data_IF_778049323618
#
_entry.id   IF_778049323618
#
_cell.length_a   1.000
_cell.length_b   1.000
_cell.length_c   1.000
_cell.angle_alpha   90.00
_cell.angle_beta   90.00
_cell.angle_gamma   90.00
#
_symmetry.space_group_name_H-M   'P 1'
#
loop_
_entity.id
_entity.type
_entity.pdbx_description
1 polymer ?
#
# COMPACT_ATOMS: atom_id res chain seq x y z
N UNK A 1 2.49 -24.19 -20.49
CA UNK A 1 1.30 -24.45 -19.55
C UNK A 1 0.64 -22.62 -19.53
N UNK A 2 -0.70 -22.96 -19.67
CA UNK A 2 -1.57 -21.65 -19.54
C UNK A 2 -1.80 -21.68 -18.28
N UNK A 3 -1.44 -20.65 -16.90
CA UNK A 3 -1.83 -20.18 -15.80
C UNK A 3 -3.38 -19.52 -16.16
N UNK A 4 -4.46 -19.84 -16.07
CA UNK A 4 -5.29 -19.28 -16.29
C UNK A 4 -5.30 -18.18 -15.43
N UNK A 5 -4.87 -17.05 -15.19
CA UNK A 5 -4.89 -16.05 -14.37
C UNK A 5 -6.23 -15.41 -13.74
N UNK A 6 -7.42 -16.46 -13.35
CA UNK A 6 -8.06 -15.97 -12.39
C UNK A 6 -7.97 -15.04 -11.21
N UNK A 7 -7.86 -13.68 -11.53
CA UNK A 7 -7.69 -12.60 -10.53
C UNK A 7 -8.70 -12.84 -10.02
N UNK A 8 -8.67 -12.58 -8.50
CA UNK A 8 -9.69 -12.15 -7.38
C UNK A 8 -10.43 -11.32 -7.58
N UNK A 9 -11.53 -11.17 -7.41
CA UNK A 9 -12.48 -10.37 -7.74
C UNK A 9 -12.16 -8.97 -7.15
N UNK A 10 -12.29 -7.99 -7.57
CA UNK A 10 -12.05 -6.39 -6.75
C UNK A 10 -13.43 -6.30 -5.68
N UNK A 11 -14.61 -6.75 -6.25
CA UNK A 11 -15.80 -6.77 -5.35
C UNK A 11 -15.82 -8.34 -5.48
N UNK A 12 -16.26 -8.31 -4.11
CA UNK A 12 -16.79 -10.12 -3.50
C UNK A 12 -18.25 -9.69 -2.56
N UNK A 13 -18.81 -10.51 -2.56
CA UNK A 13 -20.27 -10.31 -1.33
C UNK A 13 -19.77 -11.00 -0.58
N UNK A 14 -20.64 -10.32 0.60
CA UNK A 14 -20.46 -11.07 2.24
C UNK A 14 -20.58 -12.27 2.42
N UNK A 15 -21.72 -13.04 1.51
CA UNK A 15 -21.91 -14.35 1.50
C UNK A 15 -20.87 -15.19 1.12
N UNK A 16 -19.64 -14.48 0.06
CA UNK A 16 -18.72 -15.49 -0.67
C UNK A 16 -17.35 -15.69 0.66
N UNK A 17 -17.73 -14.56 1.45
CA UNK A 17 -16.67 -15.21 2.89
C UNK A 17 -17.22 -16.38 3.52
N UNK A 18 -18.30 -16.63 3.45
CA UNK A 18 -19.11 -17.75 4.67
C UNK A 18 -18.21 -19.05 5.04
N UNK A 19 -17.87 -19.28 3.93
CA UNK A 19 -16.82 -20.69 4.09
C UNK A 19 -15.30 -20.28 4.80
N UNK A 20 -15.00 -19.37 5.07
CA UNK A 20 -13.88 -18.91 5.72
C UNK A 20 -14.07 -18.85 7.15
N UNK A 21 -12.56 -20.25 7.57
CA UNK A 21 -13.37 -20.30 8.80
C UNK A 21 -12.75 -19.15 9.63
N UNK A 22 -13.52 -19.24 10.57
CA UNK A 22 -13.51 -18.09 11.69
C UNK A 22 -11.75 -17.58 12.25
N UNK A 23 -10.81 -18.38 12.43
CA UNK A 23 -9.75 -18.31 13.27
C UNK A 23 -8.89 -17.57 12.26
N UNK A 24 -9.25 -17.74 10.51
CA UNK A 24 -8.80 -17.23 9.69
C UNK A 24 -9.22 -15.39 9.48
N UNK A 25 -10.68 -15.24 9.85
CA UNK A 25 -10.98 -14.07 9.75
C UNK A 25 -10.30 -13.17 10.91
N UNK A 26 -10.33 -14.09 12.20
CA UNK A 26 -9.34 -13.21 13.55
C UNK A 26 -8.09 -12.95 12.92
N UNK A 27 -7.09 -13.68 12.58
CA UNK A 27 -5.81 -13.24 12.42
C UNK A 27 -5.77 -12.00 10.66
N UNK A 28 -6.62 -12.42 10.01
CA UNK A 28 -6.86 -10.63 9.59
C UNK A 28 -7.03 -9.70 10.65
N UNK A 29 -8.49 -9.70 11.09
CA UNK A 29 -8.49 -8.27 12.30
C UNK A 29 -7.62 -8.40 13.18
N UNK A 30 -6.93 -9.17 13.59
CA UNK A 30 -6.17 -9.01 14.77
C UNK A 30 -4.40 -8.04 13.57
N UNK A 31 -4.39 -8.89 12.32
CA UNK A 31 -3.18 -8.05 11.72
C UNK A 31 -4.00 -6.25 11.39
N UNK A 32 -5.01 -5.71 10.54
CA UNK A 32 -5.68 -4.86 10.76
C UNK A 32 -5.84 -3.84 11.94
N UNK A 33 -5.81 -4.32 13.09
CA UNK A 33 -5.81 -3.71 13.99
C UNK A 33 -4.69 -3.27 14.48
N UNK A 34 -3.75 -4.19 14.58
CA UNK A 34 -2.02 -3.92 15.06
C UNK A 34 -1.54 -2.81 14.16
N UNK A 35 -1.53 -2.87 12.80
CA UNK A 35 -1.19 -2.08 11.95
C UNK A 35 -1.62 -0.82 12.17
N UNK A 36 -3.27 -0.58 12.26
CA UNK A 36 -3.60 0.42 12.15
C UNK A 36 -3.73 1.40 13.59
N UNK A 37 -3.20 0.34 14.76
CA UNK A 37 -2.64 1.06 15.89
C UNK A 37 -1.58 1.68 16.06
N UNK A 38 -0.55 1.46 15.05
CA UNK A 38 0.79 2.04 15.14
C UNK A 38 0.74 3.38 15.34
N UNK A 39 1.51 4.41 16.52
CA UNK A 39 1.34 5.65 16.84
C UNK A 39 1.25 6.56 15.05
N UNK A 40 0.69 7.30 14.85
CA UNK A 40 0.73 7.88 13.61
C UNK A 40 1.97 8.99 13.49
N UNK A 41 2.28 9.76 15.37
CA UNK A 41 3.33 10.57 15.44
C UNK A 41 4.50 9.95 14.97
N UNK A 42 4.99 8.31 14.77
CA UNK A 42 5.64 8.23 14.81
C UNK A 42 6.17 8.22 12.84
N UNK A 43 5.08 8.16 12.20
CA UNK A 43 5.54 8.43 10.64
C UNK A 43 6.26 9.91 10.30
N UNK A 44 6.05 10.99 11.62
CA UNK A 44 6.55 12.07 11.50
C UNK A 44 8.26 11.98 11.29
N UNK A 45 9.11 10.52 11.93
CA UNK A 45 10.08 10.84 12.09
C UNK A 45 10.67 9.82 10.87
N UNK A 46 9.64 9.31 9.99
CA UNK A 46 9.94 8.88 8.69
C UNK A 46 11.17 9.75 7.85
N UNK A 47 12.23 9.41 7.39
CA UNK A 47 12.46 10.19 6.22
C UNK A 47 11.98 10.03 4.21
N UNK A 48 11.30 9.10 4.28
CA UNK A 48 10.40 9.11 2.97
C UNK A 48 8.77 8.97 3.24
N UNK A 49 8.61 9.45 2.50
CA UNK A 49 6.79 9.12 2.18
C UNK A 49 6.78 8.29 0.64
N UNK A 50 6.07 7.31 0.76
CA UNK A 50 5.78 6.35 -0.38
C UNK A 50 4.57 6.20 -0.79
N UNK A 51 4.21 6.34 -1.94
CA UNK A 51 2.19 6.19 -2.31
C UNK A 51 2.29 4.84 -3.27
N UNK A 52 1.57 3.98 -3.67
CA UNK A 52 1.69 3.52 -4.46
C UNK A 52 0.24 3.94 -5.33
N UNK A 53 0.20 3.93 -6.70
CA UNK A 53 -1.44 4.74 -7.23
C UNK A 53 -1.85 3.10 -7.59
N UNK A 54 -3.09 3.26 -8.38
CA UNK A 54 -4.18 2.59 -8.76
C UNK A 54 -5.50 3.12 -8.54
N UNK A 55 -6.12 2.50 -9.34
CA UNK A 55 -7.73 2.78 -9.85
C UNK A 55 -7.95 4.09 -9.51
N UNK A 56 -7.48 4.74 -10.44
CA UNK A 56 -7.43 6.19 -10.50
C UNK A 56 -7.49 7.34 -9.38
N UNK A 57 -7.78 6.67 -8.26
CA UNK A 57 -7.40 7.35 -6.78
C UNK A 57 -6.22 8.25 -6.44
N UNK A 58 -6.71 9.33 -7.62
CA UNK A 58 -5.60 10.63 -7.43
C UNK A 58 -5.68 11.25 -5.98
N UNK A 59 -6.49 11.03 -5.41
CA UNK A 59 -6.51 11.41 -3.91
C UNK A 59 -5.64 10.76 -2.95
N UNK A 60 -4.92 9.35 -3.21
CA UNK A 60 -3.55 9.06 -2.64
C UNK A 60 -2.54 9.77 -3.14
N UNK A 61 -1.95 10.30 -4.39
CA UNK A 61 -1.43 11.08 -4.45
C UNK A 61 -1.24 12.24 -4.44
N UNK A 62 -2.54 12.87 -4.35
CA UNK A 62 -2.63 14.36 -3.71
C UNK A 62 -2.57 14.60 -2.56
N UNK A 63 -2.88 13.40 -1.37
CA UNK A 63 -2.71 13.78 -0.23
C UNK A 63 -0.66 13.04 0.12
N UNK A 64 0.02 12.30 -0.44
CA UNK A 64 1.46 12.37 0.10
C UNK A 64 2.17 13.37 -0.73
N UNK A 65 1.67 14.29 -1.56
CA UNK A 65 2.06 15.47 -2.31
C UNK A 65 1.42 16.45 -1.45
N UNK A 66 0.39 16.43 -0.42
CA UNK A 66 0.58 17.13 0.33
C UNK A 66 1.36 16.97 1.81
N UNK A 67 1.62 16.31 2.17
CA UNK A 67 2.42 15.93 2.90
C UNK A 67 3.91 15.90 2.51
N UNK A 68 4.24 16.00 1.30
CA UNK A 68 5.45 16.55 0.86
C UNK A 68 5.74 17.25 0.73
N UNK A 69 4.71 18.35 0.56
CA UNK A 69 4.92 20.04 0.31
C UNK A 69 4.67 20.82 1.81
N UNK A 70 4.38 20.08 2.57
CA UNK A 70 3.88 20.40 3.81
C UNK A 70 5.32 19.79 4.88
N UNK A 71 5.87 19.06 4.61
CA UNK A 71 7.14 18.32 5.37
C UNK A 71 8.35 18.73 4.82
N UNK A 72 8.95 19.62 4.99
CA UNK A 72 10.60 19.92 4.46
C UNK A 72 11.80 18.81 4.73
N UNK A 73 11.62 18.21 5.98
CA UNK A 73 11.99 17.44 6.49
C UNK A 73 11.90 15.94 6.37
N UNK A 74 11.34 15.64 5.14
CA UNK A 74 10.88 14.33 4.09
C UNK A 74 11.84 14.70 2.77
N UNK A 75 13.41 13.79 2.79
CA UNK A 75 14.06 13.71 1.91
C UNK A 75 13.50 13.18 0.48
N UNK A 76 13.12 12.42 1.09
CA UNK A 76 12.29 11.33 -0.58
C UNK A 76 10.51 11.42 -0.28
N UNK A 77 10.10 11.40 -2.11
CA UNK A 77 8.78 11.02 -2.06
C UNK A 77 8.92 9.95 -3.13
N UNK A 78 8.40 8.82 -3.11
CA UNK A 78 8.32 7.69 -4.11
C UNK A 78 6.76 7.24 -4.17
N UNK A 79 6.27 7.50 -5.97
CA UNK A 79 5.42 7.18 -6.59
C UNK A 79 5.75 6.20 -7.27
N UNK A 80 4.96 4.72 -6.95
CA UNK A 80 4.44 3.84 -7.69
C UNK A 80 3.99 3.51 -8.62
N UNK A 81 4.11 3.12 -9.71
CA UNK A 81 3.67 3.45 -10.79
C UNK A 81 1.76 2.39 -10.96
N UNK A 82 0.85 2.55 -11.58
CA UNK A 82 -0.70 1.90 -11.57
C UNK A 82 -0.44 0.96 -12.76
N UNK A 83 -1.77 -0.20 -12.55
CA UNK A 83 -2.20 -0.77 -13.54
C UNK A 83 -2.27 -0.28 -15.40
N UNK A 84 -1.56 -0.37 -16.25
CA UNK A 84 -2.13 -0.07 -17.28
C UNK A 84 -3.21 -0.43 -18.17
N UNK A 85 -3.62 -1.50 -18.25
CA UNK A 85 -5.15 -1.98 -17.85
C UNK A 85 -6.18 -1.28 -17.22
N UNK A 86 -6.19 -0.56 -16.23
CA UNK A 86 -7.11 0.11 -15.71
C UNK A 86 -7.89 1.29 -16.83
N UNK A 87 -8.55 1.38 -16.62
CA UNK A 87 -9.79 2.57 -17.40
C UNK A 87 -9.32 3.77 -16.99
N UNK A 88 -8.93 3.97 -15.31
CA UNK A 88 -8.75 5.19 -14.98
C UNK A 88 -7.49 5.37 -14.60
N UNK A 89 -6.42 4.78 -15.51
CA UNK A 89 -4.95 4.69 -15.43
C UNK A 89 -4.61 5.90 -16.32
N UNK A 90 -3.63 6.68 -15.83
CA UNK A 90 -3.05 7.83 -16.26
C UNK A 90 -1.77 7.84 -16.20
N UNK A 91 -0.64 7.90 -16.85
CA UNK A 91 0.63 7.93 -17.05
C UNK A 91 1.62 9.38 -15.66
N UNK A 92 2.02 8.89 -15.04
CA UNK A 92 2.48 9.51 -14.01
C UNK A 92 3.45 10.96 -14.44
N UNK A 93 3.48 11.46 -15.83
CA UNK A 93 4.24 12.51 -16.12
C UNK A 93 4.94 13.52 -15.03
N UNK A 94 5.52 14.55 -15.38
CA UNK A 94 5.70 16.29 -14.67
C UNK A 94 4.81 16.43 -15.04
N UNK A 95 4.06 16.57 -15.67
CA UNK A 95 2.73 17.94 -16.11
C UNK A 95 1.93 17.54 -14.92
N UNK A 96 1.58 15.92 -15.13
CA UNK A 96 0.23 15.39 -14.80
C UNK A 96 0.33 15.93 -13.02
N UNK A 97 1.43 15.64 -12.24
CA UNK A 97 2.00 15.22 -11.00
C UNK A 97 2.01 17.07 -10.47
N UNK A 98 2.52 17.72 -11.16
CA UNK A 98 2.14 19.40 -11.16
C UNK A 98 1.18 19.89 -11.20
N UNK A 99 0.17 19.05 -11.87
CA UNK A 99 -1.37 19.56 -11.97
C UNK A 99 -1.94 18.97 -10.85
N UNK A 100 -1.53 17.93 -9.98
CA UNK A 100 -2.13 17.93 -8.55
C UNK A 100 -1.27 18.65 -7.36
N UNK A 101 -0.67 19.31 -8.20
CA UNK A 101 0.01 20.39 -6.68
C UNK A 101 1.47 19.99 -6.19
N UNK A 102 2.14 19.13 -7.24
CA UNK A 102 3.84 18.79 -7.17
C UNK A 102 4.70 19.91 -7.38
N UNK A 103 5.04 20.32 -6.35
CA UNK A 103 6.06 21.89 -7.00
C UNK A 103 7.56 21.29 -6.31
N UNK A 104 7.94 21.08 -5.21
CA UNK A 104 8.80 20.17 -4.95
C UNK A 104 9.38 19.06 -5.78
N UNK A 105 10.82 18.96 -6.57
CA UNK A 105 10.62 18.16 -7.27
C UNK A 105 12.10 17.24 -6.70
N UNK A 106 12.95 18.11 -5.95
CA UNK A 106 14.02 17.47 -5.43
C UNK A 106 13.71 16.03 -4.56
N UNK A 107 14.06 14.56 -5.11
CA UNK A 107 14.15 13.56 -3.93
C UNK A 107 12.81 13.19 -4.64
N UNK A 108 11.88 13.18 -5.69
CA UNK A 108 11.27 12.77 -6.40
C UNK A 108 11.36 11.68 -7.00
N UNK A 109 10.86 10.06 -6.65
CA UNK A 109 11.19 9.41 -7.47
C UNK A 109 9.98 8.35 -8.00
N UNK A 110 9.53 8.67 -9.51
CA UNK A 110 8.50 7.72 -9.94
C UNK A 110 8.64 6.79 -10.65
N UNK A 111 7.96 5.41 -10.52
CA UNK A 111 8.65 4.10 -10.93
C UNK A 111 7.81 4.24 -12.68
N UNK A 112 8.64 4.67 -13.14
CA UNK A 112 8.87 4.87 -15.17
C UNK A 112 7.69 3.14 -15.49
N UNK A 113 8.49 2.07 -15.11
CA UNK A 113 7.74 0.77 -15.34
C UNK A 113 5.92 0.81 -14.89
N UNK A 114 5.28 0.72 -15.68
CA UNK A 114 3.75 -0.15 -15.23
C UNK A 114 3.83 -1.13 -13.88
N UNK A 115 2.91 -0.81 -12.95
CA UNK A 115 2.80 -1.77 -12.37
C UNK A 115 1.70 -2.45 -12.41
N UNK A 116 1.15 -3.99 -13.03
CA UNK A 116 -0.22 -4.14 -13.14
C UNK A 116 -0.78 -4.90 -11.72
N UNK A 117 0.26 -4.90 -10.50
CA UNK A 117 -0.30 -5.07 -9.42
C UNK A 117 0.61 -4.85 -8.20
N UNK A 118 0.26 -4.99 -6.83
CA UNK A 118 0.90 -4.59 -5.95
C UNK A 118 2.25 -5.20 -5.45
N UNK A 119 2.67 -6.80 -5.83
CA UNK A 119 3.69 -7.08 -5.86
C UNK A 119 4.82 -6.40 -6.30
N UNK A 120 4.38 -6.01 -7.35
CA UNK A 120 5.32 -5.39 -8.96
C UNK A 120 5.85 -3.84 -8.21
N UNK A 121 4.67 -3.37 -7.34
CA UNK A 121 4.66 -1.58 -6.83
C UNK A 121 5.64 -2.39 -5.37
N UNK A 122 5.25 -3.03 -4.71
CA UNK A 122 5.60 -3.23 -3.27
C UNK A 122 7.43 -3.95 -3.77
N UNK A 123 7.76 -4.83 -4.60
CA UNK A 123 8.89 -5.23 -5.48
C UNK A 123 9.77 -3.53 -5.70
N UNK A 124 9.48 -2.70 -6.52
CA UNK A 124 10.12 -1.59 -6.82
C UNK A 124 10.62 -0.66 -5.49
N UNK A 125 9.32 -0.92 -4.68
CA UNK A 125 9.27 0.00 -3.39
C UNK A 125 10.52 -0.34 -2.37
N UNK A 126 10.63 -1.72 -2.84
CA UNK A 126 12.03 -2.39 -1.87
C UNK A 126 13.50 -2.60 -2.38
N UNK A 127 13.13 -2.18 -3.25
CA UNK A 127 14.29 -2.23 -4.57
C UNK A 127 14.97 -0.86 -3.92
N UNK A 128 13.97 0.21 -4.38
CA UNK A 128 14.00 2.25 -3.79
C UNK A 128 15.06 2.26 -2.62
N UNK A 129 13.63 1.55 -1.59
CA UNK A 129 14.57 1.58 0.06
C UNK A 129 15.92 1.27 0.17
N UNK A 130 16.37 0.26 -0.51
CA UNK A 130 17.95 -0.55 -0.41
C UNK A 130 18.74 0.62 -1.25
N UNK A 131 18.29 1.27 -2.55
CA UNK A 131 19.18 2.09 -3.25
C UNK A 131 19.42 3.39 -2.85
N UNK A 132 18.54 3.87 -2.24
CA UNK A 132 18.37 5.37 -1.71
C UNK A 132 18.52 5.38 -0.36
N UNK A 133 19.22 4.09 0.35
CA UNK A 133 19.30 4.08 2.02
C UNK A 133 17.92 4.51 2.83
N UNK A 134 16.94 4.82 2.34
CA UNK A 134 15.95 4.55 3.56
C UNK A 134 15.70 4.64 4.54
N UNK A 135 15.84 5.17 5.78
CA UNK A 135 15.82 4.65 6.96
C UNK A 135 14.41 4.04 7.64
N UNK A 136 13.08 5.15 7.01
CA UNK A 136 12.04 4.41 7.45
C UNK A 136 11.10 5.59 6.66
N UNK A 137 9.86 4.64 6.33
CA UNK A 137 8.89 5.54 5.58
C UNK A 137 7.29 5.68 5.81
N UNK A 138 6.60 6.50 5.62
CA UNK A 138 5.24 6.25 5.70
C UNK A 138 4.59 5.62 4.53
N UNK A 139 3.47 5.03 4.90
CA UNK A 139 3.18 4.23 3.22
C UNK A 139 1.26 4.57 3.11
N UNK A 140 1.44 5.69 1.74
CA UNK A 140 -0.06 6.51 1.87
C UNK A 140 -0.62 5.62 0.92
N UNK A 141 -2.06 5.07 1.50
CA UNK A 141 -2.79 3.89 0.36
C UNK A 141 -4.18 5.05 1.03
N UNK A 142 -5.01 4.40 0.16
CA UNK A 142 -6.83 4.04 0.59
C UNK A 142 -6.58 3.19 1.92
N UNK A 143 -7.20 3.58 2.86
CA UNK A 143 -7.91 3.01 4.29
C UNK A 143 -8.17 1.08 4.14
N UNK A 144 -9.11 0.89 2.96
CA UNK A 144 -9.62 -0.87 2.40
C UNK A 144 -8.54 -1.35 1.83
N UNK A 145 -7.28 -0.38 0.92
CA UNK A 145 -6.79 -1.32 0.53
C UNK A 145 -5.37 -1.20 1.56
N UNK A 146 -5.14 -0.37 2.60
CA UNK A 146 -3.72 -0.29 3.53
C UNK A 146 -3.13 -1.77 4.03
N UNK A 147 -3.99 -2.31 4.61
CA UNK A 147 -3.48 -3.87 4.91
C UNK A 147 -3.17 -4.64 3.91
N UNK A 148 -3.24 -4.80 3.08
CA UNK A 148 -3.15 -5.85 1.92
C UNK A 148 -1.71 -5.23 1.63
N UNK A 149 -1.92 -3.47 0.82
CA UNK A 149 -0.52 -3.09 0.62
C UNK A 149 0.48 -2.94 1.71
N UNK A 150 0.51 -2.64 2.96
CA UNK A 150 1.46 -3.21 3.79
C UNK A 150 1.93 -4.21 4.28
N UNK A 151 0.98 -5.17 4.31
CA UNK A 151 1.49 -6.67 4.37
C UNK A 151 2.26 -7.40 3.01
N UNK A 152 2.10 -6.69 1.59
CA UNK A 152 2.93 -6.88 0.51
C UNK A 152 4.42 -6.49 0.47
N UNK A 153 4.35 -5.04 0.56
CA UNK A 153 5.77 -4.72 1.09
C UNK A 153 6.43 -5.08 2.15
N UNK A 154 5.76 -5.26 3.18
CA UNK A 154 6.95 -5.63 4.45
C UNK A 154 7.41 -7.47 3.70
N UNK A 155 6.19 -8.21 3.28
CA UNK A 155 7.03 -9.37 1.98
C UNK A 155 8.28 -8.74 1.04
N UNK A 156 8.23 -8.36 0.57
CA UNK A 156 8.76 -7.72 -0.22
C UNK A 156 10.31 -7.19 0.16
N UNK A 157 10.01 -6.00 1.51
CA UNK A 157 11.51 -5.82 2.27
C UNK A 157 12.18 -7.01 2.63
N UNK A 158 11.16 -7.87 3.36
CA UNK A 158 11.72 -9.32 4.10
C UNK A 158 12.70 -10.34 3.01
N UNK A 159 11.67 -9.98 1.74
CA UNK A 159 12.71 -10.95 0.61
C UNK A 159 14.42 -10.77 0.14
N UNK A 160 14.04 -8.97 0.31
CA UNK A 160 15.90 -8.40 0.11
C UNK A 160 16.42 -8.61 1.46
N UNK A 161 16.04 -9.05 2.82
CA UNK A 161 16.80 -8.73 3.66
C UNK A 161 16.43 -7.07 4.64
N UNK A 162 15.40 -6.79 3.98
CA UNK A 162 15.61 -5.57 4.45
C UNK A 162 14.92 -5.11 6.28
N UNK A 163 15.25 -4.43 6.82
CA UNK A 163 14.11 -4.41 8.20
C UNK A 163 14.27 -2.53 8.42
N UNK A 164 13.46 -1.85 7.70
CA UNK A 164 13.03 -0.32 8.48
C UNK A 164 11.75 0.00 8.67
N UNK A 165 11.74 0.77 9.05
CA UNK A 165 10.64 1.14 9.88
C UNK A 165 9.23 1.53 9.00
N UNK A 166 8.38 1.03 8.94
CA UNK A 166 7.12 0.80 7.82
C UNK A 166 5.93 1.86 8.90
N UNK A 167 6.03 2.97 8.36
CA UNK A 167 4.49 3.35 9.17
C UNK A 167 3.26 3.27 8.41
N UNK A 168 2.32 2.96 8.41
CA UNK A 168 0.95 2.96 7.90
C UNK A 168 0.35 4.31 7.76
N UNK A 169 0.15 5.17 6.88
CA UNK A 169 -0.82 6.84 6.35
C UNK A 169 -1.63 6.49 5.99
N UNK A 170 -2.88 6.42 6.56
CA UNK A 170 -4.38 5.90 5.46
C UNK A 170 -4.66 7.51 4.88
N UNK A 171 -4.54 7.12 3.81
CA UNK A 171 -4.98 8.81 3.22
C UNK A 171 -6.98 9.03 3.64
N UNK A 172 -6.63 10.21 3.89
CA UNK A 172 -8.15 10.62 4.54
C UNK A 172 -9.16 11.16 3.34
N UNK A 173 -10.01 10.21 2.95
CA UNK A 173 -11.07 9.91 2.12
C UNK A 173 -12.39 9.47 3.10
N UNK A 174 -13.77 9.75 2.47
CA UNK A 174 -14.62 9.02 3.02
C UNK A 174 -15.02 7.82 2.31
N UNK A 175 -15.15 7.14 3.39
CA UNK A 175 -15.51 5.93 2.94
C UNK A 175 -16.69 5.24 2.07
N UNK A 176 -17.35 6.52 2.30
CA UNK A 176 -18.64 6.72 1.07
C UNK A 176 -18.27 7.06 -0.88
N UNK A 177 -16.99 7.57 -0.64
CA UNK A 177 -16.44 7.99 -1.91
C UNK A 177 -16.13 6.73 -2.57
N UNK A 178 -16.68 6.79 -4.07
CA UNK A 178 -16.48 5.55 -4.79
C UNK A 178 -15.23 6.02 -5.71
N UNK A 179 -14.72 4.78 -5.54
CA UNK A 179 -13.48 4.29 -6.40
C UNK A 179 -13.47 4.06 -7.77
N UNK A 180 -12.56 5.66 -8.29
CA UNK A 180 -13.36 5.76 -9.91
C UNK A 180 -13.18 4.29 -11.07
N UNK A 181 -12.15 3.29 -10.12
CA UNK A 181 -12.10 2.20 -11.51
C UNK A 181 -13.20 1.69 -11.41
N UNK A 182 -14.02 1.20 -9.80
CA UNK A 182 -14.84 0.43 -9.65
C UNK A 182 -16.50 0.56 -9.58
N UNK A 183 -16.65 2.15 -9.38
CA UNK A 183 -17.61 2.97 -8.60
C UNK A 183 -18.13 2.64 -7.62
N UNK A 184 -17.05 1.56 -6.65
CA UNK A 184 -17.63 1.20 -5.53
C UNK A 184 -17.20 1.82 -4.04
N UNK A 185 -17.54 1.84 -2.97
CA UNK A 185 -17.29 2.21 -1.86
C UNK A 185 -16.29 1.82 -1.26
N UNK A 186 -15.93 2.19 -0.23
CA UNK A 186 -14.79 1.39 0.42
C UNK A 186 -15.58 -0.10 0.92
N UNK A 187 -16.80 0.09 1.58
CA UNK A 187 -17.73 -0.66 2.13
C UNK A 187 -17.59 -2.20 1.52
N UNK A 188 -17.80 -1.83 -0.38
CA UNK A 188 -18.41 -2.85 -0.89
C UNK A 188 -16.91 -3.58 -1.54
N UNK A 189 -15.90 -2.52 -1.38
CA UNK A 189 -14.57 -3.03 -2.12
C UNK A 189 -13.93 -4.05 -0.84
N UNK A 190 -14.08 -3.67 0.60
CA UNK A 190 -13.47 -4.46 1.93
C UNK A 190 -13.24 -5.94 1.63
N UNK A 191 -14.74 -6.77 1.50
CA UNK A 191 -14.84 -8.19 1.24
C UNK A 191 -13.68 -9.06 0.51
N UNK A 192 -13.28 -8.11 -0.71
CA UNK A 192 -12.74 -8.37 -1.89
C UNK A 192 -10.97 -8.28 -1.40
N UNK A 193 -10.78 -7.05 -0.55
CA UNK A 193 -9.59 -6.67 0.05
C UNK A 193 -9.35 -8.21 0.95
N UNK A 194 -10.34 -8.69 1.59
CA UNK A 194 -10.10 -9.62 2.92
C UNK A 194 -9.75 -11.20 1.84
N UNK A 195 -10.61 -11.47 1.48
CA UNK A 195 -10.15 -12.90 0.28
C UNK A 195 -9.21 -12.73 -0.44
N UNK A 196 -8.35 -11.55 -1.02
CA UNK A 196 -7.33 -11.56 -1.93
C UNK A 196 -6.51 -11.38 -0.29
N UNK A 197 -6.37 -11.13 0.94
CA UNK A 197 -5.35 -11.11 1.66
C UNK A 197 -5.66 -12.87 2.33
N UNK A 198 -6.46 -13.12 2.82
CA UNK A 198 -6.53 -14.82 2.86
C UNK A 198 -6.04 -15.61 1.82
N UNK A 199 -6.49 -15.32 0.20
CA UNK A 199 -5.56 -16.31 -0.91
C UNK A 199 -3.72 -16.24 -0.75
N UNK A 200 -3.71 -14.70 -0.66
CA UNK A 200 -2.13 -14.05 -1.12
C UNK A 200 -1.21 -14.84 0.00
N UNK A 201 -1.98 -14.61 0.95
CA UNK A 201 -1.41 -15.26 2.17
C UNK A 201 -0.82 -16.62 2.38
N UNK A 202 -1.31 -17.77 1.81
CA UNK A 202 -1.55 -18.95 1.20
C UNK A 202 -0.67 -19.68 0.25
N UNK A 203 0.09 -18.21 -0.57
CA UNK A 203 1.18 -18.35 -1.96
C UNK A 203 1.90 -17.66 -1.31
N UNK A 204 2.12 -17.50 0.24
CA UNK A 204 3.36 -16.59 0.64
C UNK A 204 3.87 -14.93 -0.24
N UNK A 205 2.62 -14.42 -0.87
CA UNK A 205 2.87 -12.93 -1.72
C UNK A 205 2.61 -11.99 -0.56
N UNK A 206 2.17 -12.19 0.56
CA UNK A 206 2.17 -11.25 1.49
C UNK A 206 2.56 -12.05 2.78
N UNK A 207 3.21 -10.59 3.82
CA UNK A 207 3.72 -11.19 5.15
C UNK A 207 3.05 -12.04 5.93
N UNK A 208 3.43 -13.07 6.66
CA UNK A 208 2.11 -14.00 7.28
C UNK A 208 2.07 -13.09 8.62
N UNK A 209 0.74 -13.68 9.45
CA UNK A 209 0.52 -13.38 10.87
C UNK A 209 1.50 -13.11 11.73
N UNK A 210 2.70 -14.21 11.63
CA UNK A 210 3.97 -14.84 12.38
C UNK A 210 5.10 -13.36 11.71
N UNK A 211 5.12 -13.29 10.81
CA UNK A 211 5.89 -12.76 10.38
C UNK A 211 5.85 -10.93 10.36
N UNK A 212 4.24 -10.43 10.84
CA UNK A 212 3.85 -9.55 10.91
C UNK A 212 3.76 -9.14 12.44
N UNK A 213 4.00 -10.36 13.16
CA UNK A 213 4.57 -10.24 14.73
C UNK A 213 5.53 -10.12 15.01
N UNK A 214 6.35 -10.93 14.46
CA UNK A 214 8.22 -10.77 14.58
C UNK A 214 8.71 -9.28 14.19
N UNK A 215 7.86 -8.83 12.88
CA UNK A 215 8.08 -7.52 12.56
C UNK A 215 7.81 -6.37 13.65
N UNK A 216 6.81 -6.31 13.89
CA UNK A 216 5.96 -5.44 15.31
C UNK A 216 6.90 -5.59 16.62
N UNK A 217 7.01 -6.59 16.61
CA UNK A 217 8.18 -7.15 18.18
C UNK A 217 9.62 -6.21 17.77
N UNK A 218 10.25 -6.15 16.52
CA UNK A 218 11.15 -5.53 16.28
C UNK A 218 10.94 -4.75 16.91
N UNK A 219 10.29 -3.72 15.55
CA UNK A 219 9.84 -1.82 15.23
C UNK A 219 9.68 -1.54 17.14
N UNK A 220 9.32 -2.35 17.77
CA UNK A 220 9.15 -1.51 19.19
C UNK A 220 10.15 -1.79 19.88
N UNK A 221 11.26 -2.76 19.83
CA UNK A 221 12.35 -3.04 20.34
C UNK A 221 13.35 -2.11 20.19
N UNK A 222 13.61 -1.82 18.34
CA UNK A 222 14.24 -0.90 18.04
C UNK A 222 14.26 0.51 18.25
N UNK A 223 13.46 0.90 19.54
CA UNK A 223 13.69 2.39 19.65
C UNK A 223 14.61 3.07 21.10
#
# INVERSE_FOLDING_TARGET
>A
MHLGNTTTPRIVRDDDLGDVPAGRMLDVMRAMTAVLSLPQAAAERADALIVPSGQGEEWRITHAIRLWETRPELRLLLIANGNPAETTYDELSPGYLRGLGLRRWDGVHVQAEPAPNTALQAGWIADRVAELGISGFGLCVSPYHLLRAYLTVLKALDRRGLRVPVWPVPVAVSPDARVPETGATAYELLPGEIQRILTYADRGWLATPAELRAYLGWLWSSR
#
